data_IF_985660285695
#
_entry.id   IF_985660285695
#
_cell.length_a   1.000
_cell.length_b   1.000
_cell.length_c   1.000
_cell.angle_alpha   90.00
_cell.angle_beta   90.00
_cell.angle_gamma   90.00
#
_symmetry.space_group_name_H-M   'P 1'
#
loop_
_entity.id
_entity.type
_entity.pdbx_description
1 polymer ?
#
# COMPACT_ATOMS: atom_id res chain seq x y z
N UNK A 1 20.63 9.98 -1.70
CA UNK A 1 19.16 8.83 -2.42
C UNK A 1 19.97 8.80 -4.11
N UNK A 2 20.23 7.57 -4.67
CA UNK A 2 21.31 7.63 -5.89
C UNK A 2 20.04 7.65 -6.96
N UNK A 3 20.08 9.10 -7.60
CA UNK A 3 19.34 9.18 -9.05
C UNK A 3 19.63 8.65 -10.15
N UNK A 4 20.48 7.95 -10.17
CA UNK A 4 20.96 7.38 -11.49
C UNK A 4 19.94 6.36 -11.99
N UNK A 5 19.78 6.67 -13.14
CA UNK A 5 18.79 5.87 -13.56
C UNK A 5 19.03 5.92 -15.21
N UNK A 6 19.61 4.33 -15.53
CA UNK A 6 19.74 3.47 -16.78
C UNK A 6 18.84 2.80 -17.38
N UNK A 7 19.66 2.30 -19.01
CA UNK A 7 18.28 1.08 -19.80
C UNK A 7 18.52 -0.32 -18.91
N UNK A 8 19.47 -0.31 -17.96
CA UNK A 8 19.38 -1.83 -17.03
C UNK A 8 18.27 -1.63 -15.57
N UNK A 9 18.08 -0.35 -15.18
CA UNK A 9 17.14 -0.16 -14.26
C UNK A 9 15.90 0.52 -14.48
N UNK A 10 15.87 1.28 -15.62
CA UNK A 10 14.72 2.16 -15.59
C UNK A 10 13.23 1.23 -15.41
N UNK A 11 13.00 0.71 -15.62
CA UNK A 11 11.85 -0.05 -15.94
C UNK A 11 11.31 -0.19 -13.87
N UNK A 12 12.42 -0.19 -12.91
CA UNK A 12 11.81 -0.36 -11.44
C UNK A 12 11.55 1.21 -11.23
N UNK A 13 12.08 2.13 -12.18
CA UNK A 13 11.96 3.60 -11.36
C UNK A 13 10.73 3.78 -11.92
N UNK A 14 10.30 3.48 -13.31
CA UNK A 14 8.91 3.78 -13.78
C UNK A 14 7.82 2.94 -13.17
N UNK A 15 7.72 2.12 -12.92
CA UNK A 15 6.69 1.34 -11.28
C UNK A 15 7.19 2.25 -10.31
N UNK A 16 8.18 2.65 -9.95
CA UNK A 16 7.96 3.69 -8.46
C UNK A 16 7.50 4.75 -8.74
N UNK A 17 7.65 5.47 -10.08
CA UNK A 17 6.92 6.70 -11.05
C UNK A 17 5.44 6.72 -10.86
N UNK A 18 4.64 5.56 -11.66
CA UNK A 18 3.16 5.04 -11.59
C UNK A 18 2.76 4.99 -9.94
N UNK A 19 3.29 4.33 -9.58
CA UNK A 19 2.68 4.09 -8.05
C UNK A 19 2.98 5.19 -7.09
N UNK A 20 3.38 6.46 -7.36
CA UNK A 20 4.08 7.72 -7.18
C UNK A 20 4.67 7.46 -5.73
N UNK A 21 5.94 6.40 -5.52
CA UNK A 21 6.54 6.21 -4.65
C UNK A 21 7.84 7.30 -4.64
N UNK A 22 8.15 7.81 -5.64
CA UNK A 22 9.00 8.61 -5.74
C UNK A 22 9.31 9.93 -4.96
N UNK A 23 10.41 10.41 -4.40
CA UNK A 23 10.07 11.77 -4.04
C UNK A 23 10.59 12.81 -5.28
N UNK A 24 9.89 13.99 -4.98
CA UNK A 24 10.17 14.69 -6.01
C UNK A 24 11.40 14.84 -6.99
N UNK A 25 12.83 14.85 -6.09
CA UNK A 25 13.76 15.10 -6.87
C UNK A 25 14.01 13.65 -7.29
N UNK A 26 13.18 12.55 -7.51
CA UNK A 26 13.77 11.34 -8.03
C UNK A 26 12.45 10.93 -9.03
N UNK A 27 11.77 11.83 -8.95
CA UNK A 27 10.23 11.69 -9.77
C UNK A 27 11.34 12.93 -11.44
N UNK A 28 11.75 13.81 -10.63
CA UNK A 28 12.63 14.69 -12.13
C UNK A 28 13.80 14.03 -12.51
N UNK A 29 14.30 13.31 -11.84
CA UNK A 29 15.25 12.45 -12.89
C UNK A 29 14.56 11.19 -13.44
N UNK A 30 13.57 10.69 -13.52
CA UNK A 30 12.68 9.97 -13.97
C UNK A 30 12.61 10.65 -15.32
N UNK A 31 11.74 12.32 -15.20
CA UNK A 31 11.39 12.90 -16.36
C UNK A 31 12.10 13.24 -17.10
N UNK A 32 13.82 13.78 -16.95
CA UNK A 32 14.54 14.05 -17.10
C UNK A 32 15.35 12.77 -18.09
N UNK A 33 15.36 11.60 -17.48
CA UNK A 33 15.84 10.24 -18.28
C UNK A 33 14.48 10.08 -19.86
N UNK A 34 13.05 10.14 -18.97
CA UNK A 34 12.04 9.74 -20.35
C UNK A 34 12.11 10.66 -21.41
N UNK A 35 12.26 12.13 -21.23
CA UNK A 35 12.61 12.99 -22.06
C UNK A 35 13.71 12.68 -22.89
N UNK A 36 14.89 12.13 -22.38
CA UNK A 36 15.85 11.93 -23.54
C UNK A 36 15.50 10.36 -24.28
N UNK A 37 14.94 9.88 -23.84
CA UNK A 37 14.21 8.33 -24.48
C UNK A 37 12.95 8.10 -25.07
N UNK A 38 12.72 8.12 -26.37
CA UNK A 38 11.16 8.76 -26.35
C UNK A 38 10.56 6.91 -26.69
N UNK A 39 11.03 5.88 -26.56
CA UNK A 39 11.21 4.75 -26.71
C UNK A 39 10.30 4.12 -25.00
N UNK A 40 10.98 4.61 -24.17
CA UNK A 40 11.07 4.83 -22.72
C UNK A 40 9.59 5.61 -22.09
N UNK A 41 9.29 6.82 -22.49
CA UNK A 41 7.91 7.57 -22.64
C UNK A 41 7.13 7.10 -23.24
N UNK A 42 6.91 5.70 -24.32
CA UNK A 42 5.69 5.10 -24.84
C UNK A 42 5.43 4.07 -23.62
N UNK A 43 6.57 3.13 -23.29
CA UNK A 43 6.54 2.69 -22.30
C UNK A 43 5.79 2.93 -21.20
N UNK A 44 6.49 4.49 -20.08
CA UNK A 44 5.51 4.88 -18.99
C UNK A 44 4.22 5.27 -19.62
N UNK A 45 3.69 5.89 -20.89
CA UNK A 45 2.44 5.34 -21.16
C UNK A 45 1.62 4.09 -21.23
N UNK A 46 1.92 3.35 -22.12
CA UNK A 46 1.26 2.45 -21.66
C UNK A 46 1.14 1.67 -19.75
N UNK A 47 2.21 2.44 -19.39
CA UNK A 47 2.02 1.76 -17.87
C UNK A 47 1.04 2.14 -17.03
N UNK A 48 0.73 3.92 -17.32
CA UNK A 48 0.32 4.73 -16.62
C UNK A 48 -1.40 4.77 -17.15
N UNK A 49 -1.38 3.75 -18.90
CA UNK A 49 -2.70 3.18 -18.61
C UNK A 49 -3.16 2.08 -17.90
N UNK A 50 -2.41 1.52 -17.01
CA UNK A 50 -3.11 -0.16 -16.35
C UNK A 50 -3.06 0.72 -15.14
N UNK A 51 -2.61 1.93 -14.62
CA UNK A 51 -3.16 2.48 -13.68
C UNK A 51 -4.68 2.77 -13.52
N UNK A 52 -5.49 2.33 -12.11
CA UNK A 52 -6.88 2.55 -11.78
C UNK A 52 -7.35 4.30 -11.36
N UNK A 53 -6.90 5.00 -12.89
CA UNK A 53 -7.15 6.35 -11.95
C UNK A 53 -8.70 6.48 -12.00
N UNK A 54 -9.90 5.97 -12.43
CA UNK A 54 -10.76 6.13 -11.55
C UNK A 54 -11.84 5.52 -10.72
N UNK A 55 -11.20 5.49 -9.78
CA UNK A 55 -11.81 5.24 -8.24
C UNK A 55 -13.15 5.82 -7.78
N UNK A 56 -13.94 5.93 -8.85
CA UNK A 56 -15.21 5.76 -8.63
C UNK A 56 -15.56 4.65 -8.18
N UNK A 57 -15.16 3.61 -7.91
CA UNK A 57 -15.58 2.66 -6.61
C UNK A 57 -16.14 3.44 -5.21
N UNK A 58 -17.89 2.85 -4.76
CA UNK A 58 -18.07 3.31 -3.88
C UNK A 58 -17.51 2.68 -2.95
N UNK A 59 -16.83 3.98 -1.81
CA UNK A 59 -16.30 3.68 -0.66
C UNK A 59 -17.27 2.54 0.07
N UNK A 60 -15.90 1.16 -0.32
CA UNK A 60 -17.30 0.31 0.46
C UNK A 60 -16.66 0.10 1.30
N UNK A 61 -17.50 0.69 1.97
CA UNK A 61 -17.34 1.16 3.22
C UNK A 61 -17.63 -0.55 4.55
N UNK A 62 -17.20 -0.95 5.33
CA UNK A 62 -17.66 -2.02 6.11
C UNK A 62 -18.82 -1.36 7.03
N UNK A 63 -19.76 -0.92 6.64
CA UNK A 63 -20.68 0.16 7.50
C UNK A 63 -20.28 0.21 8.94
N UNK A 64 -20.99 -0.35 10.04
CA UNK A 64 -20.54 -0.96 10.95
C UNK A 64 -20.08 -1.98 11.84
N UNK A 65 -18.72 -1.25 11.88
CA UNK A 65 -17.60 -2.58 12.01
C UNK A 65 -17.78 -2.84 13.68
N UNK A 66 -18.86 -2.55 14.40
CA UNK A 66 -19.32 -3.44 16.19
C UNK A 66 -19.41 -4.74 15.82
N UNK A 67 -19.53 -5.15 14.39
CA UNK A 67 -20.26 -6.62 14.48
C UNK A 67 -18.79 -7.10 14.06
N UNK A 68 -17.76 -6.85 13.89
CA UNK A 68 -16.31 -7.33 13.81
C UNK A 68 -15.89 -7.61 15.35
N UNK A 69 -16.34 -7.27 16.08
CA UNK A 69 -15.74 -7.06 17.62
C UNK A 69 -16.63 -9.34 17.89
N UNK A 70 -15.54 -9.57 18.16
CA UNK A 70 -15.81 -11.10 18.91
C UNK A 70 -16.66 -10.66 20.34
N UNK A 71 -18.21 -11.13 20.11
CA UNK A 71 -18.62 -10.80 21.09
C UNK A 71 -18.02 -12.02 22.15
N UNK A 72 -17.39 -11.39 23.34
CA UNK A 72 -16.97 -12.00 25.01
C UNK A 72 -18.17 -12.13 25.05
N UNK A 73 -19.09 -13.59 24.92
CA UNK A 73 -20.00 -13.78 25.05
C UNK A 73 -19.01 -13.70 26.91
N UNK A 74 -19.42 -12.57 27.81
CA UNK A 74 -18.81 -12.99 29.13
C UNK A 74 -19.70 -13.77 29.99
N UNK A 75 -19.86 -15.52 29.55
CA UNK A 75 -19.66 -16.58 30.36
C UNK A 75 -17.90 -16.83 30.03
N UNK A 76 -17.36 -16.10 30.84
CA UNK A 76 -16.09 -16.46 31.41
C UNK A 76 -16.22 -17.80 31.44
N UNK A 77 -15.92 -18.84 30.57
CA UNK A 77 -15.98 -20.66 30.74
C UNK A 77 -15.74 -20.49 32.40
N UNK A 78 -16.00 -21.90 32.97
CA UNK A 78 -16.13 -21.62 34.28
C UNK A 78 -14.94 -22.07 34.39
N UNK A 79 -13.63 -22.24 33.60
CA UNK A 79 -12.21 -22.76 33.37
C UNK A 79 -11.47 -21.31 33.24
N UNK A 80 -11.84 -20.22 32.87
CA UNK A 80 -11.14 -18.91 32.88
C UNK A 80 -11.52 -18.28 33.98
N UNK A 81 -12.71 -18.71 34.65
CA UNK A 81 -12.65 -17.98 36.00
C UNK A 81 -12.29 -18.39 37.30
N UNK A 82 -11.61 -19.47 36.77
CA UNK A 82 -10.56 -20.72 37.71
C UNK A 82 -9.29 -20.12 37.51
N UNK A 83 -8.93 -20.12 36.44
CA UNK A 83 -7.74 -19.28 35.67
C UNK A 83 -7.24 -17.74 36.91
N UNK A 84 -8.31 -17.26 36.46
CA UNK A 84 -8.13 -15.52 37.39
C UNK A 84 -8.28 -15.69 38.41
N UNK A 85 -8.68 -16.13 39.13
CA UNK A 85 -8.66 -16.66 40.91
C UNK A 85 -7.04 -16.98 41.10
N UNK A 86 -6.41 -17.71 40.20
CA UNK A 86 -4.96 -18.25 40.36
C UNK A 86 -4.39 -16.67 40.06
N UNK A 87 -4.35 -16.08 39.32
CA UNK A 87 -3.65 -14.87 39.35
C UNK A 87 -3.95 -13.41 40.44
N UNK A 88 -5.06 -13.58 40.96
CA UNK A 88 -5.35 -12.70 42.52
C UNK A 88 -4.78 -13.35 43.85
N UNK A 89 -4.28 -14.66 43.89
CA UNK A 89 -3.83 -14.53 45.49
C UNK A 89 -2.62 -13.94 45.63
N UNK A 90 -2.38 -12.66 46.31
CA UNK A 90 -1.54 -12.59 46.91
C UNK A 90 -1.38 -13.79 48.36
#
# INVERSE_FOLDING_TARGET
>A
MNTIITKHNYEEWLLLYVDNELSPAERSAVDAFVAQNPDIAAELALLQETQLTNLQEPTMTFGDISHLLKSETAAISAEESTLLSYLDNE
#
